data_IF_103675620412
#
_entry.id   IF_103675620412
#
_cell.length_a   1.000
_cell.length_b   1.000
_cell.length_c   1.000
_cell.angle_alpha   90.00
_cell.angle_beta   90.00
_cell.angle_gamma   90.00
#
_symmetry.space_group_name_H-M   'P 1'
#
loop_
_entity.id
_entity.type
_entity.pdbx_description
1 polymer ?
#
# COMPACT_ATOMS: atom_id res chain seq x y z
N UNK A 1 10.54 65.61 -26.35
CA UNK A 1 9.82 64.65 -25.41
C UNK A 1 10.70 64.29 -24.71
N UNK A 2 10.49 64.44 -23.31
CA UNK A 2 10.43 63.53 -22.02
C UNK A 2 12.01 63.66 -21.01
N UNK A 3 12.26 65.12 -20.08
CA UNK A 3 12.61 64.52 -19.10
C UNK A 3 13.90 64.53 -18.45
N UNK A 4 14.96 65.61 -18.36
CA UNK A 4 15.03 65.77 -16.80
C UNK A 4 15.89 65.29 -16.02
N UNK A 5 16.99 65.40 -16.12
CA UNK A 5 18.05 64.85 -15.02
C UNK A 5 18.30 65.88 -13.96
N UNK A 6 17.62 66.50 -12.82
CA UNK A 6 18.39 67.54 -11.61
C UNK A 6 18.86 66.72 -10.37
N UNK A 7 20.44 66.36 -10.24
CA UNK A 7 20.56 66.17 -8.88
C UNK A 7 21.04 67.18 -7.90
N UNK A 8 19.95 66.54 -6.93
CA UNK A 8 20.22 67.31 -5.41
C UNK A 8 20.25 66.42 -4.48
N UNK A 9 21.45 67.00 -4.12
CA UNK A 9 22.30 66.87 -2.65
C UNK A 9 21.96 65.74 -1.17
N UNK A 10 23.16 65.38 -0.67
CA UNK A 10 23.40 64.42 0.13
C UNK A 10 22.70 65.53 1.49
N UNK A 11 22.30 64.68 2.74
CA UNK A 11 22.86 64.56 3.86
C UNK A 11 22.06 63.71 4.74
N UNK A 12 23.83 62.85 5.36
CA UNK A 12 23.51 61.76 5.95
C UNK A 12 23.25 61.86 7.09
N UNK A 13 22.52 60.52 8.15
CA UNK A 13 22.10 60.34 9.09
C UNK A 13 21.78 58.95 9.77
N UNK A 14 22.59 58.29 10.18
CA UNK A 14 22.44 57.15 10.25
C UNK A 14 21.94 56.22 11.64
N UNK A 15 21.41 55.56 11.73
CA UNK A 15 20.82 54.21 12.74
C UNK A 15 21.50 53.47 12.60
N UNK A 16 22.39 52.74 12.93
CA UNK A 16 22.51 51.79 13.31
C UNK A 16 22.10 50.61 14.19
N UNK A 17 20.92 50.16 13.71
CA UNK A 17 20.45 48.74 14.54
C UNK A 17 20.31 47.96 13.99
N UNK A 18 20.98 46.82 14.41
CA UNK A 18 21.44 45.07 13.78
C UNK A 18 20.22 43.83 13.22
N UNK A 19 20.54 43.86 12.58
CA UNK A 19 20.02 42.77 11.83
C UNK A 19 19.77 41.41 12.64
N UNK A 20 19.12 41.28 13.99
CA UNK A 20 18.24 39.91 14.32
C UNK A 20 17.70 39.37 13.29
N UNK A 21 17.70 38.65 12.02
CA UNK A 21 16.50 38.20 11.66
C UNK A 21 15.93 37.82 12.48
N UNK A 22 14.80 37.51 12.93
CA UNK A 22 13.60 37.06 13.60
C UNK A 22 13.03 35.66 12.43
N UNK A 23 14.38 34.27 12.87
CA UNK A 23 13.89 33.55 12.35
C UNK A 23 11.92 32.82 12.54
N UNK A 24 11.28 33.39 11.78
CA UNK A 24 9.46 32.86 12.62
C UNK A 24 9.63 31.28 11.71
N UNK A 25 10.21 30.62 12.76
CA UNK A 25 9.73 29.72 12.97
C UNK A 25 8.36 29.06 13.02
N UNK A 26 7.86 28.68 11.71
CA UNK A 26 6.27 28.56 11.15
C UNK A 26 6.50 26.63 11.63
N UNK A 27 5.89 26.91 12.93
CA UNK A 27 5.92 25.51 14.06
C UNK A 27 4.82 24.74 12.96
N UNK A 28 4.95 23.95 12.42
CA UNK A 28 3.99 23.09 11.69
C UNK A 28 2.92 22.66 12.75
N UNK A 29 1.64 23.61 12.48
CA UNK A 29 0.37 23.41 13.31
C UNK A 29 -0.14 22.13 13.07
N UNK A 30 0.31 21.09 13.72
CA UNK A 30 -0.56 20.06 13.84
C UNK A 30 -1.93 20.19 14.04
N UNK A 31 -2.75 19.38 13.12
CA UNK A 31 -4.00 19.41 13.34
C UNK A 31 -4.53 19.34 15.38
N UNK A 32 -5.29 20.42 15.70
CA UNK A 32 -5.65 20.41 17.19
C UNK A 32 -6.98 19.21 17.23
N UNK A 33 -6.49 18.11 17.52
CA UNK A 33 -7.51 17.49 17.64
C UNK A 33 -8.55 18.20 18.94
N UNK A 34 -9.72 18.16 18.83
CA UNK A 34 -10.65 18.53 19.88
C UNK A 34 -10.34 17.97 21.09
N UNK A 35 -10.46 18.41 21.96
CA UNK A 35 -9.75 17.66 23.31
C UNK A 35 -10.97 16.36 23.86
N UNK A 36 -10.41 15.45 24.20
CA UNK A 36 -11.24 14.40 24.33
C UNK A 36 -11.61 13.68 22.98
N UNK A 37 -11.54 14.06 21.32
CA UNK A 37 -11.43 13.08 20.41
C UNK A 37 -9.89 12.55 19.79
N UNK A 38 -10.11 11.30 18.88
CA UNK A 38 -8.88 10.72 18.15
C UNK A 38 -8.97 10.64 17.03
N UNK A 39 -8.30 10.70 16.53
CA UNK A 39 -8.33 10.51 15.37
C UNK A 39 -8.18 9.28 14.30
N UNK A 40 -8.72 8.12 13.96
CA UNK A 40 -8.46 7.13 13.65
C UNK A 40 -7.95 7.04 11.75
N UNK A 41 -6.61 7.08 11.32
CA UNK A 41 -5.93 6.80 9.99
C UNK A 41 -6.24 5.53 9.11
N UNK A 42 -6.24 5.53 8.21
CA UNK A 42 -6.05 4.41 7.19
C UNK A 42 -5.21 4.66 6.29
N UNK A 43 -4.05 3.66 5.51
CA UNK A 43 -3.22 3.93 4.62
C UNK A 43 -2.84 2.24 3.95
N UNK A 44 -2.09 2.56 3.09
CA UNK A 44 -1.94 1.59 2.22
C UNK A 44 -1.69 2.14 0.68
N UNK A 45 -1.04 0.64 -0.25
CA UNK A 45 -0.03 1.26 -1.59
C UNK A 45 -2.13 1.33 -2.13
N UNK A 46 -1.95 1.94 -3.67
CA UNK A 46 -2.72 2.00 -4.38
C UNK A 46 -4.10 2.82 -3.79
N UNK A 47 -3.95 3.67 -2.71
CA UNK A 47 -4.87 4.65 -2.33
C UNK A 47 -5.70 5.16 -3.26
N UNK A 48 -6.87 5.49 -3.85
CA UNK A 48 -7.87 6.13 -5.10
C UNK A 48 -8.27 7.11 -4.51
N UNK A 49 -9.44 7.41 -2.96
CA UNK A 49 -9.69 8.03 -2.20
C UNK A 49 -9.47 7.96 -0.59
N UNK A 50 -8.93 9.15 0.00
CA UNK A 50 -8.90 8.85 1.50
C UNK A 50 -9.78 9.37 2.42
N UNK A 51 -11.03 9.91 1.65
CA UNK A 51 -12.07 10.55 2.61
C UNK A 51 -13.57 10.37 1.95
N UNK A 52 -14.06 9.38 2.79
CA UNK A 52 -15.56 9.33 2.44
C UNK A 52 -16.33 9.77 3.46
N UNK A 53 -17.91 10.40 4.01
CA UNK A 53 -18.53 10.90 4.70
C UNK A 53 -18.55 9.58 5.99
N UNK A 54 -18.85 8.62 5.06
CA UNK A 54 -18.57 7.31 6.09
C UNK A 54 -17.22 6.34 7.08
N UNK A 55 -16.41 7.29 6.89
CA UNK A 55 -15.05 6.78 7.37
C UNK A 55 -14.32 5.51 6.19
N UNK A 56 -15.02 5.26 5.00
CA UNK A 56 -14.22 4.40 3.90
C UNK A 56 -12.99 4.81 3.15
N UNK A 57 -12.40 4.67 2.96
CA UNK A 57 -10.87 4.33 2.83
C UNK A 57 -10.75 3.52 1.17
N UNK A 58 -10.59 4.08 -0.11
CA UNK A 58 -11.05 3.63 -0.88
C UNK A 58 -9.73 3.33 -1.67
N UNK A 59 -8.92 1.81 -1.99
CA UNK A 59 -8.00 1.67 -2.55
C UNK A 59 -7.94 0.49 -4.08
N UNK A 60 -6.98 0.42 -4.92
CA UNK A 60 -6.79 0.24 -6.03
C UNK A 60 -7.74 -1.78 -5.74
N UNK A 61 -7.15 -2.66 -4.93
CA UNK A 61 -7.42 -4.26 -4.55
C UNK A 61 -8.82 -3.94 -3.64
N UNK A 62 -9.33 -3.06 -3.27
CA UNK A 62 -10.51 -3.20 -2.10
C UNK A 62 -10.74 -1.93 -0.97
N UNK A 63 -11.30 -2.04 -0.24
CA UNK A 63 -11.57 -0.99 0.28
C UNK A 63 -11.14 -1.47 1.91
N UNK A 64 -11.53 0.36 3.01
CA UNK A 64 -10.93 -0.51 4.53
C UNK A 64 -12.43 0.90 4.97
N UNK A 65 -12.91 0.41 6.35
CA UNK A 65 -13.60 0.98 6.88
C UNK A 65 -13.46 2.01 8.66
N UNK A 66 -13.97 2.67 9.03
CA UNK A 66 -13.71 2.77 10.32
C UNK A 66 -12.83 4.30 10.52
N UNK A 67 -12.20 4.68 9.40
CA UNK A 67 -11.62 6.09 9.63
C UNK A 67 -11.99 7.07 10.02
N UNK A 68 -11.74 7.96 10.16
CA UNK A 68 -12.37 9.30 10.98
C UNK A 68 -12.06 9.64 12.24
N UNK A 69 -12.76 10.73 12.52
CA UNK A 69 -12.42 11.43 13.96
C UNK A 69 -13.73 10.83 14.80
N UNK A 70 -13.33 9.91 16.14
CA UNK A 70 -13.79 9.47 17.11
C UNK A 70 -14.03 10.74 17.94
N UNK A 71 -15.09 9.93 19.28
CA UNK A 71 -14.82 10.53 20.77
C UNK A 71 -13.70 9.75 21.24
N UNK A 72 -13.24 9.72 21.99
CA UNK A 72 -12.02 9.59 23.00
C UNK A 72 -12.32 8.32 23.70
N UNK A 73 -13.91 7.83 24.16
CA UNK A 73 -14.20 7.56 24.93
C UNK A 73 -15.43 5.98 24.10
N UNK A 74 -15.39 5.99 22.67
CA UNK A 74 -15.81 5.75 22.12
C UNK A 74 -14.96 4.16 21.67
N UNK A 75 -15.70 3.32 21.46
CA UNK A 75 -15.05 2.00 20.77
C UNK A 75 -15.29 1.79 18.98
N UNK A 76 -14.37 1.87 18.54
CA UNK A 76 -14.20 1.83 16.88
C UNK A 76 -14.29 0.61 16.69
N UNK A 77 -15.03 0.64 15.13
CA UNK A 77 -14.08 -0.80 14.65
C UNK A 77 -13.84 -0.28 13.09
N UNK A 78 -13.00 -1.36 12.73
CA UNK A 78 -12.08 -1.00 11.82
C UNK A 78 -12.47 -2.31 10.67
N UNK A 79 -12.11 -2.10 9.37
CA UNK A 79 -12.26 -3.61 8.43
C UNK A 79 -11.57 -3.39 7.13
N UNK A 80 -11.17 -4.71 6.95
CA UNK A 80 -10.23 -4.33 5.21
C UNK A 80 -11.51 -5.61 4.40
N UNK A 81 -11.86 -5.06 3.02
CA UNK A 81 -12.41 -6.11 2.66
C UNK A 81 -11.63 -5.66 0.92
N UNK A 82 -11.88 -6.93 0.64
CA UNK A 82 -10.58 -6.84 -0.82
C UNK A 82 -11.70 -7.19 -1.94
N UNK A 83 -11.38 -6.60 -3.05
CA UNK A 83 -12.57 -6.83 -4.44
C UNK A 83 -12.08 -8.14 -5.05
N UNK A 84 -13.22 -8.39 -5.79
CA UNK A 84 -12.59 -9.57 -6.83
C UNK A 84 -11.49 -9.12 -7.54
N UNK A 85 -10.77 -10.56 -7.32
CA UNK A 85 -9.14 -10.77 -8.03
C UNK A 85 -8.13 -9.85 -7.40
N UNK A 86 -8.48 -9.83 -6.05
CA UNK A 86 -7.46 -9.32 -4.94
C UNK A 86 -7.59 -10.05 -3.98
N UNK A 87 -6.04 -10.23 -3.07
CA UNK A 87 -6.54 -10.98 -1.69
C UNK A 87 -5.59 -9.74 -0.38
N UNK A 88 -6.41 -9.52 0.36
CA UNK A 88 -5.96 -9.31 1.44
C UNK A 88 -4.88 -9.88 2.16
N UNK A 89 -3.20 -9.22 1.80
CA UNK A 89 -2.00 -9.58 2.23
C UNK A 89 -2.06 -9.04 3.52
N UNK A 90 -2.36 -8.06 3.90
CA UNK A 90 -2.27 -7.58 5.35
C UNK A 90 -3.32 -6.48 5.72
N UNK A 91 -3.75 -6.41 6.92
CA UNK A 91 -4.13 -5.39 7.72
C UNK A 91 -3.87 -5.26 8.67
N UNK A 92 -2.73 -4.29 9.24
CA UNK A 92 -2.62 -4.25 10.84
C UNK A 92 -2.12 -3.04 11.53
N UNK A 93 -2.71 -2.90 12.52
CA UNK A 93 -2.30 -1.42 12.93
C UNK A 93 -2.26 -1.36 14.50
N UNK A 94 -2.52 -0.15 15.33
CA UNK A 94 -2.35 -0.02 16.54
C UNK A 94 -2.36 1.52 17.01
N UNK A 95 -1.79 1.70 17.97
CA UNK A 95 -1.91 3.38 18.83
C UNK A 95 -0.63 4.13 17.83
N UNK A 96 -0.93 5.47 17.83
CA UNK A 96 0.13 6.39 17.22
C UNK A 96 1.09 6.89 18.01
N UNK A 97 2.35 6.08 17.86
CA UNK A 97 3.86 6.73 18.78
C UNK A 97 3.60 5.36 19.66
N UNK A 98 2.89 4.42 19.67
CA UNK A 98 2.93 3.17 20.52
C UNK A 98 3.42 1.78 19.52
N UNK A 99 2.86 0.51 19.61
CA UNK A 99 2.90 -0.39 19.01
C UNK A 99 1.97 -0.45 18.02
N UNK A 100 2.51 -0.18 16.76
CA UNK A 100 1.73 -0.20 15.46
C UNK A 100 1.15 -1.65 14.92
N UNK A 101 1.64 -2.42 15.32
CA UNK A 101 1.31 -3.97 15.29
C UNK A 101 0.62 -4.53 16.08
N UNK A 102 0.16 -3.77 16.69
CA UNK A 102 -0.62 -4.33 17.90
C UNK A 102 -2.14 -5.30 17.73
N UNK A 103 -2.54 -5.13 16.32
CA UNK A 103 -3.91 -5.54 15.59
C UNK A 103 -3.09 -6.22 14.30
N UNK A 104 -2.93 -7.73 14.24
CA UNK A 104 -2.55 -7.92 12.96
C UNK A 104 -3.28 -9.76 12.78
N UNK A 105 -3.17 -10.37 11.53
CA UNK A 105 -3.93 -11.49 11.29
C UNK A 105 -5.53 -11.26 10.93
N UNK A 106 -5.92 -10.52 10.92
CA UNK A 106 -7.52 -10.54 10.89
C UNK A 106 -7.75 -9.29 9.85
N UNK A 107 -9.24 -9.46 9.37
CA UNK A 107 -9.59 -8.73 8.30
C UNK A 107 -10.62 -7.16 9.31
N UNK A 108 -10.96 -7.76 10.32
CA UNK A 108 -11.54 -6.97 11.24
C UNK A 108 -11.04 -6.89 12.61
N UNK A 109 -11.17 -5.46 13.29
CA UNK A 109 -10.89 -4.69 14.44
C UNK A 109 -11.84 -4.36 15.17
N UNK A 110 -11.70 -4.29 16.65
CA UNK A 110 -13.01 -3.28 17.34
C UNK A 110 -12.22 -3.14 18.60
N UNK A 111 -12.09 -2.06 19.18
CA UNK A 111 -11.57 -1.73 20.41
C UNK A 111 -11.51 -0.61 20.74
N UNK A 112 -11.57 -0.02 21.99
CA UNK A 112 -11.39 1.63 22.43
C UNK A 112 -10.45 2.34 22.21
N UNK A 113 -11.11 3.63 21.69
CA UNK A 113 -10.09 4.76 20.81
C UNK A 113 -9.17 5.43 21.92
N UNK A 114 -10.00 5.39 23.39
CA UNK A 114 -8.79 5.94 24.42
C UNK A 114 -8.07 7.56 24.28
N UNK A 115 -8.99 7.97 23.69
CA UNK A 115 -8.56 9.67 23.54
C UNK A 115 -6.94 9.55 22.57
N UNK A 116 -6.97 8.58 22.31
CA UNK A 116 -5.37 8.73 21.23
C UNK A 116 -5.37 8.13 19.63
N UNK A 117 -4.68 9.02 19.16
CA UNK A 117 -4.58 8.67 17.58
C UNK A 117 -4.47 7.11 17.28
N UNK A 118 -4.42 6.51 16.04
CA UNK A 118 -4.47 5.44 15.40
C UNK A 118 -4.30 4.93 14.30
N UNK A 119 -3.26 4.40 13.77
CA UNK A 119 -3.19 3.90 12.55
C UNK A 119 -2.91 2.46 12.43
N UNK A 120 -3.33 2.17 10.73
CA UNK A 120 -3.52 1.37 10.48
C UNK A 120 -3.25 1.49 8.99
N UNK A 121 -2.96 -0.15 8.64
CA UNK A 121 -1.81 0.29 7.37
C UNK A 121 -2.94 -1.44 6.71
N UNK A 122 -3.09 -0.67 5.40
CA UNK A 122 -3.37 -2.37 4.51
C UNK A 122 -3.18 -2.53 3.56
N UNK A 123 -2.73 -3.74 2.72
CA UNK A 123 -2.21 -3.99 1.56
C UNK A 123 -2.98 -4.85 1.00
N UNK A 124 -3.54 -4.57 -0.22
CA UNK A 124 -4.16 -5.77 -1.32
C UNK A 124 -3.44 -5.78 -2.64
N UNK A 125 -3.43 -7.04 -2.46
CA UNK A 125 -2.64 -7.57 -3.91
C UNK A 125 -3.35 -8.42 -4.98
N UNK A 126 -3.27 -8.40 -6.32
CA UNK A 126 -3.90 -8.47 -7.51
C UNK A 126 -3.00 -10.12 -7.22
N UNK A 127 -4.80 -11.05 -7.31
CA UNK A 127 -4.29 -12.66 -8.28
C UNK A 127 -4.50 -12.77 -9.65
N UNK A 128 -3.89 -13.63 -9.81
CA UNK A 128 -3.07 -14.60 -11.12
C UNK A 128 -3.00 -15.80 -11.36
N UNK A 129 -3.87 -16.42 -12.18
CA UNK A 129 -4.16 -17.67 -12.66
C UNK A 129 -2.88 -18.04 -13.27
N UNK A 130 -2.46 -19.15 -12.73
CA UNK A 130 -1.40 -20.14 -13.71
C UNK A 130 -2.10 -21.00 -13.91
N UNK A 131 -2.61 -21.20 -15.39
CA UNK A 131 -3.07 -22.59 -15.97
C UNK A 131 -2.23 -23.55 -16.57
N UNK A 132 -2.18 -24.83 -15.96
CA UNK A 132 -0.85 -25.96 -16.10
C UNK A 132 -2.00 -26.73 -17.46
N UNK A 133 -1.61 -26.78 -18.23
CA UNK A 133 -1.32 -28.22 -19.90
C UNK A 133 -0.50 -29.12 -20.09
N UNK A 134 -1.06 -30.53 -19.19
CA UNK A 134 0.02 -31.48 -19.05
C UNK A 134 0.13 -32.36 -20.57
N UNK A 135 0.75 -32.79 -20.94
CA UNK A 135 1.14 -33.55 -22.60
C UNK A 135 0.83 -35.18 -21.83
N UNK A 136 0.63 -35.76 -22.95
CA UNK A 136 -0.38 -37.35 -22.39
C UNK A 136 1.27 -38.31 -21.73
N UNK A 137 2.44 -37.53 -21.65
CA UNK A 137 3.40 -38.45 -21.48
C UNK A 137 3.77 -38.13 -19.73
N UNK A 138 2.53 -37.45 -19.00
CA UNK A 138 3.09 -37.20 -17.66
C UNK A 138 1.96 -36.19 -16.79
N UNK A 139 2.31 -36.16 -15.76
CA UNK A 139 1.73 -35.12 -14.81
C UNK A 139 2.73 -33.55 -14.66
N UNK A 140 1.56 -32.69 -14.33
CA UNK A 140 1.98 -31.28 -13.57
C UNK A 140 1.27 -31.00 -12.34
N UNK A 141 1.81 -30.04 -11.60
CA UNK A 141 1.84 -29.31 -10.40
C UNK A 141 1.65 -27.96 -10.28
N UNK A 142 1.50 -27.17 -9.45
CA UNK A 142 2.16 -25.89 -9.08
C UNK A 142 1.12 -24.51 -9.11
N UNK A 143 0.09 -25.00 -9.89
CA UNK A 143 -0.57 -23.71 -10.97
C UNK A 143 -1.34 -23.65 -9.85
N UNK A 144 -2.42 -22.93 -10.59
CA UNK A 144 -4.09 -22.26 -9.36
C UNK A 144 -4.02 -21.14 -9.56
N UNK A 145 -4.29 -20.03 -8.80
CA UNK A 145 -4.45 -18.74 -8.14
C UNK A 145 -3.41 -18.55 -7.51
N UNK A 146 -2.41 -17.37 -7.39
CA UNK A 146 -1.28 -17.33 -6.79
C UNK A 146 -1.55 -15.42 -6.85
N UNK A 147 -1.17 -14.81 -5.43
CA UNK A 147 -0.57 -13.79 -5.52
C UNK A 147 0.15 -12.95 -6.52
N UNK A 148 0.31 -11.81 -6.69
CA UNK A 148 1.21 -10.93 -7.66
C UNK A 148 2.41 -10.59 -6.04
N UNK A 149 3.64 -10.87 -7.04
CA UNK A 149 4.59 -11.24 -6.07
C UNK A 149 5.13 -12.69 -5.65
N UNK A 150 4.33 -13.36 -5.65
CA UNK A 150 4.82 -14.16 -4.94
C UNK A 150 5.39 -14.95 -5.99
N UNK A 151 6.05 -16.28 -5.28
CA UNK A 151 7.07 -17.19 -6.04
C UNK A 151 6.25 -18.61 -6.26
N UNK A 152 5.83 -18.91 -7.46
CA UNK A 152 5.19 -19.90 -7.98
C UNK A 152 6.25 -20.85 -8.90
N UNK A 153 6.25 -21.68 -8.13
CA UNK A 153 6.73 -23.14 -8.92
C UNK A 153 6.35 -24.09 -9.37
N UNK A 154 6.14 -24.42 -10.54
CA UNK A 154 5.61 -25.56 -11.22
C UNK A 154 6.46 -27.05 -11.42
N UNK A 155 5.79 -28.21 -11.54
CA UNK A 155 6.72 -29.24 -11.22
C UNK A 155 5.91 -30.42 -12.66
N UNK A 156 6.69 -30.79 -13.04
CA UNK A 156 6.64 -32.05 -13.94
C UNK A 156 6.87 -33.54 -13.35
N UNK A 157 5.89 -34.67 -13.71
CA UNK A 157 6.37 -35.79 -13.50
C UNK A 157 5.85 -36.61 -14.44
N UNK A 158 7.04 -37.14 -15.33
CA UNK A 158 6.62 -38.08 -16.08
C UNK A 158 6.37 -39.42 -15.93
N UNK A 159 5.54 -39.94 -17.15
CA UNK A 159 5.30 -41.09 -16.86
C UNK A 159 6.23 -42.29 -16.90
N UNK A 160 6.42 -43.53 -16.51
CA UNK A 160 7.52 -44.23 -17.18
C UNK A 160 7.75 -44.85 -18.45
N UNK A 161 8.89 -44.30 -18.75
CA UNK A 161 9.37 -44.35 -19.96
C UNK A 161 8.81 -43.26 -20.87
N UNK A 162 8.83 -42.10 -20.56
CA UNK A 162 9.03 -40.67 -20.92
C UNK A 162 9.94 -39.71 -20.21
N UNK A 163 10.34 -38.49 -21.03
CA UNK A 163 11.39 -37.71 -20.90
C UNK A 163 10.60 -36.58 -20.88
N UNK A 164 11.22 -35.89 -19.89
CA UNK A 164 10.43 -33.97 -19.87
C UNK A 164 11.60 -33.25 -20.60
N UNK A 165 10.74 -32.65 -21.27
CA UNK A 165 11.48 -31.96 -22.75
C UNK A 165 11.50 -30.34 -22.30
N UNK A 166 10.54 -29.73 -21.84
CA UNK A 166 10.47 -28.29 -21.10
C UNK A 166 9.08 -27.62 -21.07
N UNK A 167 9.01 -26.85 -20.20
CA UNK A 167 8.21 -25.81 -20.18
C UNK A 167 7.93 -24.83 -21.34
N UNK A 168 6.54 -24.57 -21.96
CA UNK A 168 6.67 -24.00 -22.90
C UNK A 168 4.84 -22.76 -22.85
N UNK A 169 5.65 -21.81 -23.29
CA UNK A 169 4.18 -20.59 -23.25
C UNK A 169 4.37 -19.94 -24.34
N UNK A 170 3.21 -19.50 -25.01
CA UNK A 170 3.18 -19.43 -26.30
C UNK A 170 3.91 -19.84 -27.19
N UNK A 171 4.31 -21.61 -26.95
CA UNK A 171 5.35 -22.25 -28.46
C UNK A 171 6.80 -22.04 -27.74
N UNK A 172 7.02 -21.25 -27.16
CA UNK A 172 8.67 -20.89 -26.54
C UNK A 172 9.30 -21.54 -25.65
N UNK A 173 10.05 -22.39 -25.51
CA UNK A 173 10.45 -23.24 -24.25
C UNK A 173 10.98 -21.72 -23.03
N UNK A 174 10.23 -22.04 -22.06
CA UNK A 174 10.37 -21.19 -20.67
C UNK A 174 11.88 -22.12 -19.78
N UNK A 175 11.56 -23.19 -19.67
CA UNK A 175 12.92 -23.81 -19.22
C UNK A 175 12.72 -25.74 -19.21
N UNK A 176 14.46 -26.18 -19.42
CA UNK A 176 13.96 -27.68 -19.69
C UNK A 176 14.36 -28.36 -18.24
N UNK A 177 13.97 -27.33 -17.07
CA UNK A 177 14.29 -28.29 -15.72
C UNK A 177 12.61 -28.82 -15.44
N UNK A 178 13.04 -30.21 -14.74
CA UNK A 178 11.14 -30.31 -14.66
C UNK A 178 10.49 -29.55 -13.59
N UNK A 179 11.27 -29.30 -12.81
CA UNK A 179 10.67 -28.07 -11.76
C UNK A 179 10.82 -26.50 -12.28
N UNK A 180 10.21 -25.63 -12.40
CA UNK A 180 9.92 -24.40 -13.19
C UNK A 180 9.80 -23.22 -11.98
N UNK A 181 10.44 -22.04 -11.46
CA UNK A 181 9.82 -20.62 -10.65
C UNK A 181 10.35 -19.71 -10.94
N UNK A 182 9.43 -18.92 -11.07
CA UNK A 182 8.94 -17.74 -11.31
C UNK A 182 8.75 -16.68 -10.55
N UNK A 183 8.31 -15.42 -10.62
CA UNK A 183 7.79 -14.30 -9.67
C UNK A 183 6.41 -13.93 -10.65
N UNK A 184 5.13 -14.05 -10.15
CA UNK A 184 4.18 -14.04 -10.50
C UNK A 184 4.02 -12.40 -10.49
N UNK A 185 3.38 -12.20 -11.77
CA UNK A 185 3.08 -10.83 -12.17
C UNK A 185 1.99 -10.71 -13.12
N UNK A 186 1.90 -11.61 -14.05
CA UNK A 186 0.29 -11.80 -14.81
C UNK A 186 -0.24 -13.18 -14.55
N UNK A 187 -1.58 -13.59 -15.48
CA UNK A 187 -1.51 -14.89 -15.39
C UNK A 187 -0.79 -15.41 -16.52
N UNK A 188 -0.61 -16.68 -16.46
CA UNK A 188 0.07 -17.47 -17.40
C UNK A 188 0.04 -18.84 -17.76
N UNK A 189 -0.17 -19.02 -19.27
CA UNK A 189 -0.50 -20.98 -19.84
C UNK A 189 0.68 -21.53 -20.07
N UNK A 190 1.09 -22.12 -19.02
CA UNK A 190 2.23 -22.95 -19.35
C UNK A 190 2.07 -24.37 -19.44
N UNK A 191 2.69 -24.59 -20.62
CA UNK A 191 2.51 -26.54 -21.22
C UNK A 191 3.73 -27.26 -20.98
N UNK A 192 4.02 -28.71 -20.03
CA UNK A 192 4.91 -29.09 -20.32
C UNK A 192 5.28 -30.21 -21.01
#
# INVERSE_FOLDING_TARGET
MKKLFLFYVLFALGFVTGCSRDDFDQESLRPVVPEGKANIAISGDGVINTRSTSGKVEFTGGYATGAGLYDGKATATVSAVPYSGYQLVSFTGGPVGGNTNQFAGSDKYSFGVESQDWKFNVSFKKEYSITLIAESGGQVTGGGVKVEGDVCTVAASPFMGNQFNGWYEGGSLVSSSDRYSFTVSSNRTIRS
#
